data_IF_521169818488
#
_entry.id   IF_521169818488
#
_cell.length_a   1.000
_cell.length_b   1.000
_cell.length_c   1.000
_cell.angle_alpha   90.00
_cell.angle_beta   90.00
_cell.angle_gamma   90.00
#
_symmetry.space_group_name_H-M   'P 1'
#
loop_
_entity.id
_entity.type
_entity.pdbx_description
1 polymer ?
#
# COMPACT_ATOMS: atom_id res chain seq x y z
N UNK A 1 3.85 6.55 9.17
CA UNK A 1 5.38 7.51 8.20
C UNK A 1 6.62 6.98 7.94
N UNK A 2 7.37 5.86 8.44
CA UNK A 2 7.78 5.42 8.56
C UNK A 2 8.96 5.45 6.78
N UNK A 3 7.88 4.51 5.87
CA UNK A 3 7.56 4.11 4.17
C UNK A 3 7.43 5.85 4.10
N UNK A 4 6.72 6.87 4.09
CA UNK A 4 7.04 8.16 3.86
C UNK A 4 8.42 8.26 3.64
N UNK A 5 9.07 8.63 4.76
CA UNK A 5 10.23 9.19 5.14
C UNK A 5 12.05 8.45 4.71
N UNK A 6 11.44 6.97 4.76
CA UNK A 6 12.94 5.76 4.59
C UNK A 6 12.60 5.11 3.21
N UNK A 7 11.76 4.89 2.21
CA UNK A 7 11.41 4.56 1.39
C UNK A 7 12.64 4.74 0.18
N UNK A 8 13.54 4.08 -0.39
CA UNK A 8 14.43 4.73 -1.17
C UNK A 8 14.29 4.82 -2.61
N UNK A 9 13.28 3.88 -2.59
CA UNK A 9 12.57 4.01 -3.85
C UNK A 9 10.69 4.90 -4.58
N UNK A 10 10.22 4.84 -3.23
CA UNK A 10 8.95 5.51 -3.29
C UNK A 10 9.58 7.20 -3.26
N UNK A 11 8.87 8.02 -3.41
CA UNK A 11 8.73 9.71 -3.31
C UNK A 11 8.12 10.20 -2.36
N UNK A 12 7.91 9.38 -1.46
CA UNK A 12 6.91 10.39 -0.21
C UNK A 12 5.27 10.36 -0.40
N UNK A 13 5.34 11.61 0.00
CA UNK A 13 3.79 12.37 -0.23
C UNK A 13 3.95 12.50 -1.74
N UNK A 14 4.91 11.94 -2.86
CA UNK A 14 4.18 12.24 -4.02
C UNK A 14 4.02 10.95 -5.04
N UNK A 15 3.77 9.80 -4.04
CA UNK A 15 3.55 8.71 -4.81
C UNK A 15 4.66 7.65 -4.26
N UNK A 16 4.47 6.34 -4.79
CA UNK A 16 5.32 5.17 -4.56
C UNK A 16 4.33 3.93 -4.85
N UNK A 17 4.81 3.19 -4.78
CA UNK A 17 4.30 1.45 -5.57
C UNK A 17 4.60 0.59 -3.65
N UNK A 18 3.55 0.10 -3.81
CA UNK A 18 3.31 -1.18 -2.47
C UNK A 18 4.37 -2.47 -2.17
N UNK A 19 4.76 -2.57 -4.13
CA UNK A 19 5.92 -3.63 -3.71
C UNK A 19 7.56 -3.12 -2.77
N UNK A 20 7.48 -1.89 -3.50
CA UNK A 20 9.02 -1.35 -3.00
C UNK A 20 8.41 -1.09 -1.22
N UNK A 21 7.94 -0.24 -0.94
CA UNK A 21 7.22 -0.87 0.49
C UNK A 21 7.53 -1.85 1.30
N UNK A 22 7.26 -2.99 0.94
CA UNK A 22 7.39 -4.43 1.04
C UNK A 22 8.97 -4.79 0.94
N UNK A 23 10.04 -4.46 0.27
CA UNK A 23 11.12 -3.79 -0.33
C UNK A 23 11.95 -3.59 0.76
N UNK A 24 11.56 -2.52 1.14
CA UNK A 24 12.27 -1.16 2.10
C UNK A 24 11.81 -2.09 3.45
N UNK A 25 11.34 -2.63 3.51
CA UNK A 25 11.24 -3.14 5.18
C UNK A 25 11.46 -3.91 5.35
N UNK A 26 11.62 -4.97 4.14
CA UNK A 26 12.58 -6.33 4.23
C UNK A 26 14.30 -5.65 4.04
N UNK A 27 14.76 -4.49 3.54
CA UNK A 27 16.49 -4.01 3.40
C UNK A 27 16.51 -3.25 4.95
N UNK A 28 15.51 -2.30 5.18
CA UNK A 28 15.61 -1.77 6.69
C UNK A 28 15.86 -2.57 7.85
N UNK A 29 15.38 -3.38 7.86
CA UNK A 29 14.97 -4.66 9.41
C UNK A 29 13.87 -4.66 9.79
N UNK A 30 12.94 -3.75 9.67
CA UNK A 30 11.37 -3.81 10.30
C UNK A 30 10.57 -2.55 9.75
N UNK A 31 9.57 -2.88 10.75
CA UNK A 31 8.76 -1.46 10.69
C UNK A 31 8.09 -0.82 11.72
N UNK A 32 8.27 -0.26 12.46
CA UNK A 32 8.05 0.70 13.75
C UNK A 32 6.17 0.95 13.74
N UNK A 33 6.14 0.91 15.03
CA UNK A 33 4.53 1.11 15.29
C UNK A 33 4.05 2.70 14.97
N UNK A 34 3.48 2.80 14.83
CA UNK A 34 2.42 4.11 14.68
C UNK A 34 2.70 5.17 15.91
N UNK A 35 2.61 4.03 16.85
CA UNK A 35 2.78 5.26 18.00
C UNK A 35 4.59 5.89 18.10
N UNK A 36 5.40 5.14 17.54
CA UNK A 36 6.96 5.27 17.77
C UNK A 36 7.38 5.90 16.46
N UNK A 37 6.28 6.05 15.66
CA UNK A 37 6.81 6.89 14.67
C UNK A 37 5.74 7.40 13.40
N UNK A 38 5.40 8.38 14.30
CA UNK A 38 3.51 9.05 14.13
C UNK A 38 2.98 9.54 12.74
N UNK A 39 2.37 9.27 11.77
CA UNK A 39 2.28 9.99 10.95
C UNK A 39 1.72 11.42 10.95
N UNK A 40 2.66 12.10 9.91
CA UNK A 40 2.96 13.88 9.63
C UNK A 40 1.98 14.41 8.63
N UNK A 41 1.76 13.42 7.53
CA UNK A 41 1.19 13.53 6.08
C UNK A 41 2.18 14.43 5.05
N UNK A 42 3.33 14.73 5.72
CA UNK A 42 4.53 15.31 4.78
C UNK A 42 5.72 14.68 4.60
N UNK A 43 6.55 15.02 3.96
CA UNK A 43 7.83 14.58 3.92
C UNK A 43 9.07 14.91 4.55
N UNK A 44 9.49 14.22 5.54
CA UNK A 44 10.42 14.25 6.37
C UNK A 44 11.87 13.46 6.16
N UNK A 45 12.95 14.08 6.70
CA UNK A 45 13.98 13.13 6.94
C UNK A 45 13.52 11.59 7.81
N UNK A 46 14.39 10.67 7.08
CA UNK A 46 14.15 9.31 7.71
C UNK A 46 14.66 9.29 9.10
N UNK A 47 13.93 8.85 10.26
CA UNK A 47 14.48 8.81 11.61
C UNK A 47 14.01 6.97 12.21
N UNK A 48 13.98 6.41 10.97
CA UNK A 48 14.02 4.88 11.50
C UNK A 48 15.03 4.69 12.55
N UNK A 49 14.58 4.01 13.72
CA UNK A 49 15.19 3.13 15.04
C UNK A 49 14.96 1.86 15.33
N UNK A 50 16.03 0.98 14.68
CA UNK A 50 15.96 -0.23 14.97
C UNK A 50 15.65 -0.89 16.40
N UNK A 51 15.64 0.02 16.93
CA UNK A 51 15.24 -0.32 18.63
C UNK A 51 13.62 -0.32 18.79
N UNK A 52 13.35 -0.14 18.02
CA UNK A 52 11.77 -0.22 17.98
C UNK A 52 10.69 -0.67 16.92
N UNK A 53 11.63 -1.65 16.25
CA UNK A 53 10.77 -2.42 15.42
C UNK A 53 9.91 -3.57 15.80
N UNK A 54 8.40 -3.55 15.43
CA UNK A 54 7.96 -4.34 15.95
C UNK A 54 7.41 -5.62 14.61
N UNK A 55 7.47 -5.16 13.88
CA UNK A 55 7.44 -6.35 12.60
C UNK A 55 8.30 -6.45 11.81
N UNK A 56 8.79 -7.44 10.79
CA UNK A 56 9.67 -7.19 9.27
C UNK A 56 8.50 -7.70 8.65
N UNK A 57 9.24 -8.01 7.35
CA UNK A 57 8.97 -8.58 6.06
C UNK A 57 9.91 -9.67 5.47
N UNK A 58 9.42 -11.11 5.18
CA UNK A 58 10.37 -11.39 4.81
C UNK A 58 10.52 -11.95 2.70
N UNK A 59 9.30 -11.17 2.41
CA UNK A 59 9.43 -11.04 1.10
C UNK A 59 7.48 -11.10 1.19
N UNK A 60 7.38 -10.74 -0.23
CA UNK A 60 5.78 -10.57 -0.94
C UNK A 60 5.66 -11.44 -2.27
N UNK A 61 4.02 -11.68 -2.43
CA UNK A 61 3.94 -12.47 -3.49
C UNK A 61 2.91 -11.43 -4.51
N UNK A 62 3.13 -11.25 -5.62
CA UNK A 62 2.17 -10.79 -6.81
C UNK A 62 1.09 -11.65 -7.03
N UNK A 63 -0.26 -11.21 -7.15
CA UNK A 63 -0.99 -12.22 -7.63
C UNK A 63 -0.88 -11.64 -9.26
N UNK A 64 -1.25 -13.16 -10.31
CA UNK A 64 -1.21 -12.76 -11.50
C UNK A 64 -2.37 -11.51 -12.03
N UNK A 65 -2.46 -10.69 -13.14
CA UNK A 65 -3.02 -9.38 -13.48
C UNK A 65 -4.07 -10.03 -13.75
N UNK A 66 -5.21 -9.38 -13.49
CA UNK A 66 -6.66 -9.79 -14.18
C UNK A 66 -7.21 -11.40 -13.69
N UNK A 67 -6.50 -11.75 -12.53
CA UNK A 67 -7.18 -13.15 -11.81
C UNK A 67 -7.53 -12.71 -10.45
N UNK A 68 -9.06 -13.28 -10.58
CA UNK A 68 -9.56 -12.33 -9.77
C UNK A 68 -9.98 -13.28 -8.96
N UNK A 69 -9.86 -14.52 -9.66
CA UNK A 69 -9.75 -16.23 -9.03
C UNK A 69 -9.03 -16.29 -7.91
N UNK A 70 -7.45 -16.59 -8.26
CA UNK A 70 -6.54 -16.58 -7.44
C UNK A 70 -6.51 -15.51 -6.34
N UNK A 71 -7.20 -14.15 -6.56
CA UNK A 71 -7.43 -12.94 -5.78
C UNK A 71 -8.42 -12.90 -4.60
N UNK A 72 -9.46 -13.16 -4.93
CA UNK A 72 -10.58 -14.27 -3.77
C UNK A 72 -9.76 -15.29 -3.34
N UNK A 73 -9.03 -16.56 -3.94
CA UNK A 73 -8.40 -17.15 -2.94
C UNK A 73 -7.48 -16.42 -2.19
N UNK A 74 -6.58 -16.08 -2.76
CA UNK A 74 -5.13 -15.09 -1.63
C UNK A 74 -6.32 -14.47 -0.38
N UNK A 75 -6.80 -13.84 -0.53
CA UNK A 75 -7.66 -13.09 0.37
C UNK A 75 -8.49 -14.22 1.58
N UNK A 76 -9.12 -15.32 1.08
CA UNK A 76 -9.46 -16.49 2.01
C UNK A 76 -8.22 -17.43 2.88
N UNK A 77 -7.25 -17.64 2.24
CA UNK A 77 -6.28 -18.19 2.78
C UNK A 77 -4.92 -17.51 3.32
N UNK A 78 -4.66 -16.59 3.11
CA UNK A 78 -3.68 -15.84 3.71
C UNK A 78 -4.24 -14.42 4.00
N UNK A 79 -5.33 -13.23 4.14
CA UNK A 79 -6.08 -12.19 4.43
C UNK A 79 -5.88 -11.62 3.77
N UNK A 80 -5.84 -9.85 4.02
CA UNK A 80 -6.24 -8.87 3.63
C UNK A 80 -4.83 -8.80 2.22
N UNK A 81 -5.27 -8.42 1.49
CA UNK A 81 -4.26 -8.22 -0.11
C UNK A 81 -4.42 -6.56 -0.45
N UNK A 82 -3.11 -5.94 -0.19
CA UNK A 82 -3.18 -4.77 -1.02
C UNK A 82 -3.33 -4.29 -2.45
N UNK A 83 -4.63 -3.98 -2.89
CA UNK A 83 -4.43 -3.55 -4.59
C UNK A 83 -4.12 -2.26 -4.79
N UNK A 84 -4.52 -2.51 -6.15
CA UNK A 84 -4.35 -0.63 -6.94
C UNK A 84 -5.56 -0.21 -7.77
N UNK A 85 -6.34 0.37 -7.78
CA UNK A 85 -7.53 0.62 -8.52
C UNK A 85 -7.52 2.06 -9.24
N UNK A 86 -8.43 2.49 -9.93
CA UNK A 86 -8.70 3.53 -10.63
C UNK A 86 -9.33 4.26 -9.73
N UNK A 87 -9.42 5.17 -8.85
CA UNK A 87 -9.85 6.50 -8.27
C UNK A 87 -10.17 7.72 -8.45
N UNK A 88 -10.03 7.91 -9.73
CA UNK A 88 -10.08 9.22 -10.36
C UNK A 88 -11.39 9.67 -10.51
N UNK A 89 -12.21 9.18 -10.68
CA UNK A 89 -13.90 9.27 -10.68
C UNK A 89 -15.10 9.99 -9.67
N UNK A 90 -15.36 10.86 -10.22
CA UNK A 90 -16.36 11.68 -9.14
C UNK A 90 -17.31 10.68 -8.26
N UNK A 91 -17.62 9.46 -9.26
CA UNK A 91 -18.75 8.23 -8.59
C UNK A 91 -17.64 7.95 -7.40
N UNK A 92 -16.54 7.45 -7.37
CA UNK A 92 -15.55 6.73 -6.18
C UNK A 92 -15.99 7.79 -5.08
N UNK A 93 -15.17 9.14 -5.31
CA UNK A 93 -15.42 10.03 -4.21
C UNK A 93 -16.13 10.69 -3.46
N UNK A 94 -17.46 10.16 -4.39
CA UNK A 94 -18.78 10.77 -3.56
C UNK A 94 -19.63 9.12 -2.98
N UNK A 95 -18.94 7.98 -3.27
CA UNK A 95 -19.24 6.54 -2.92
C UNK A 95 -19.92 6.81 -1.64
N UNK A 96 -21.02 6.13 -1.08
CA UNK A 96 -21.72 6.24 0.18
C UNK A 96 -22.07 4.40 0.67
N UNK A 97 -22.67 4.26 0.05
CA UNK A 97 -22.93 2.63 -0.01
C UNK A 97 -23.62 1.78 -0.62
N UNK A 98 -23.61 0.41 -0.99
CA UNK A 98 -23.88 -0.66 -1.86
C UNK A 98 -22.82 -1.50 -2.58
N UNK A 99 -23.13 -1.88 -4.04
CA UNK A 99 -21.71 -2.08 -4.56
C UNK A 99 -21.19 -1.64 -5.59
N UNK A 100 -20.15 -0.26 -5.55
CA UNK A 100 -19.59 0.99 -6.58
C UNK A 100 -19.45 -0.32 -7.81
N UNK A 101 -19.56 0.40 -8.68
CA UNK A 101 -19.48 0.19 -10.02
C UNK A 101 -19.21 1.19 -11.08
N UNK A 102 -18.48 1.70 -11.78
CA UNK A 102 -17.96 2.10 -12.46
C UNK A 102 -17.56 2.17 -13.99
N UNK A 103 -18.62 2.26 -15.35
CA UNK A 103 -18.76 1.95 -16.99
C UNK A 103 -17.24 2.38 -17.28
N UNK A 104 -16.64 3.56 -16.68
CA UNK A 104 -15.49 4.16 -17.28
C UNK A 104 -14.09 3.89 -16.21
N UNK A 105 -14.18 3.06 -15.67
CA UNK A 105 -13.15 2.41 -14.62
C UNK A 105 -12.30 1.70 -15.74
N UNK A 106 -11.09 2.48 -15.31
CA UNK A 106 -9.68 2.10 -16.61
C UNK A 106 -8.73 1.27 -15.69
N UNK A 107 -8.62 -0.12 -16.48
CA UNK A 107 -7.90 -0.54 -15.75
C UNK A 107 -6.41 -0.41 -16.23
N UNK A 108 -6.18 0.36 -16.72
CA UNK A 108 -4.45 1.08 -17.21
C UNK A 108 -4.36 2.30 -16.59
N UNK A 109 -5.62 2.91 -15.55
CA UNK A 109 -5.41 4.17 -14.86
C UNK A 109 -5.48 4.32 -13.48
N UNK A 110 -4.72 2.64 -13.06
CA UNK A 110 -4.53 2.61 -11.54
C UNK A 110 -3.76 3.94 -10.89
N UNK A 111 -4.28 4.43 -9.85
CA UNK A 111 -4.08 5.72 -9.26
C UNK A 111 -4.01 5.53 -7.19
N UNK A 112 -4.75 4.70 -7.02
CA UNK A 112 -4.97 4.46 -5.72
C UNK A 112 -4.94 3.36 -5.12
N UNK A 113 -3.95 2.98 -4.05
CA UNK A 113 -3.62 1.81 -3.30
C UNK A 113 -4.96 1.19 -2.33
N UNK A 114 -5.20 0.75 -2.21
CA UNK A 114 -6.24 0.32 -0.69
C UNK A 114 -5.76 -1.13 -0.56
N UNK A 115 -7.04 -1.74 0.51
CA UNK A 115 -6.49 -3.17 1.12
C UNK A 115 -8.04 -3.83 0.99
#
# INVERSE_FOLDING_TARGET
QQLVDCSNQNSGCNGGVVQWAYEDIQGEGGIQTESSYPYEAMDRSCRFDASKVVCSVNGYKNIPYKDEVTQAQAVHDVGPVSVCIDAGHLSFQLYSSGVYYEPKCNPNAINHAVL
#
